data_IF_856228148371
#
_entry.id   IF_856228148371
#
_cell.length_a   1.000
_cell.length_b   1.000
_cell.length_c   1.000
_cell.angle_alpha   90.00
_cell.angle_beta   90.00
_cell.angle_gamma   90.00
#
_symmetry.space_group_name_H-M   'P 1'
#
loop_
_entity.id
_entity.type
_entity.pdbx_description
1 polymer ?
#
# COMPACT_ATOMS: atom_id res chain seq x y z
N UNK A 1 6.91 10.20 -15.43
CA UNK A 1 7.48 10.00 -14.24
C UNK A 1 6.27 10.64 -13.50
N UNK A 2 6.05 9.30 -12.52
CA UNK A 2 5.06 9.17 -11.91
C UNK A 2 5.19 9.88 -10.36
N UNK A 3 5.92 9.75 -9.84
CA UNK A 3 6.34 10.58 -8.40
C UNK A 3 7.49 11.17 -8.53
N UNK A 4 7.33 12.70 -8.19
CA UNK A 4 8.53 13.34 -7.74
C UNK A 4 8.61 13.87 -5.98
N UNK A 5 9.66 13.51 -5.64
CA UNK A 5 9.89 13.97 -4.04
C UNK A 5 10.84 14.81 -3.83
N UNK A 6 11.48 16.22 -3.47
CA UNK A 6 11.92 17.21 -3.04
C UNK A 6 12.16 17.54 -1.78
N UNK A 7 13.46 17.65 -0.87
CA UNK A 7 13.55 18.10 0.18
C UNK A 7 12.54 16.99 1.40
N UNK A 8 12.15 16.30 1.36
CA UNK A 8 11.51 15.79 2.19
C UNK A 8 11.66 15.30 3.31
N UNK A 9 11.39 16.15 4.19
CA UNK A 9 11.74 15.76 5.96
C UNK A 9 10.36 15.31 6.38
N UNK A 10 10.60 14.68 7.77
CA UNK A 10 9.64 14.32 8.39
C UNK A 10 10.76 13.87 9.93
N UNK A 11 10.14 14.53 10.88
CA UNK A 11 10.16 14.71 12.12
C UNK A 11 9.46 13.39 13.26
N UNK A 12 9.71 12.71 14.06
CA UNK A 12 8.82 12.56 15.34
C UNK A 12 9.57 12.95 16.45
N UNK A 13 8.81 13.91 16.92
CA UNK A 13 8.70 14.31 17.78
C UNK A 13 10.14 15.32 17.40
N UNK A 14 11.62 15.24 18.65
CA UNK A 14 12.64 15.47 18.51
C UNK A 14 13.73 14.97 17.32
N UNK A 15 13.37 13.67 16.95
CA UNK A 15 13.75 12.51 16.39
C UNK A 15 13.26 13.06 14.79
N UNK A 16 14.61 13.57 13.48
CA UNK A 16 14.48 13.17 12.60
C UNK A 16 14.38 11.87 11.57
N UNK A 17 13.47 11.78 11.15
CA UNK A 17 13.28 10.22 10.73
C UNK A 17 13.68 10.42 9.09
N UNK A 18 13.45 11.03 8.55
CA UNK A 18 13.50 11.67 6.97
C UNK A 18 14.58 12.91 6.72
N UNK A 19 15.42 13.35 6.35
CA UNK A 19 16.11 14.27 6.22
C UNK A 19 16.59 14.46 4.73
N UNK A 20 15.68 15.71 4.16
CA UNK A 20 16.12 15.93 2.80
C UNK A 20 16.31 15.12 1.75
N UNK A 21 15.42 14.24 1.82
CA UNK A 21 15.34 12.90 0.91
C UNK A 21 14.26 13.63 -0.96
N UNK A 22 15.54 12.96 -1.47
CA UNK A 22 15.04 13.21 -2.82
C UNK A 22 14.62 11.60 -3.49
N UNK A 23 13.76 11.71 -4.06
CA UNK A 23 13.04 10.04 -4.79
C UNK A 23 12.31 10.49 -6.20
N UNK A 24 12.58 9.89 -7.16
CA UNK A 24 11.95 10.15 -8.55
C UNK A 24 11.62 8.69 -8.73
N UNK A 25 10.23 8.44 -9.18
CA UNK A 25 9.34 6.97 -9.70
C UNK A 25 9.55 7.71 -10.91
N UNK A 26 9.54 6.30 -11.66
CA UNK A 26 9.22 6.52 -13.15
C UNK A 26 8.03 5.35 -13.26
N UNK A 27 7.83 4.91 -14.60
CA UNK A 27 7.19 4.02 -15.07
C UNK A 27 7.82 2.73 -14.98
N UNK A 28 7.05 1.71 -14.40
CA UNK A 28 7.92 0.16 -14.49
C UNK A 28 8.95 0.27 -13.74
N UNK A 29 8.97 1.69 -12.78
CA UNK A 29 10.09 1.21 -11.54
C UNK A 29 9.68 -0.11 -10.64
N UNK A 30 10.78 -0.66 -9.95
CA UNK A 30 10.63 -1.62 -8.86
C UNK A 30 11.62 -1.38 -8.20
N UNK A 31 11.17 -0.53 -7.12
CA UNK A 31 12.28 0.06 -5.70
C UNK A 31 12.16 -0.59 -4.38
N UNK A 32 13.18 -0.86 -4.06
CA UNK A 32 13.49 -1.49 -2.91
C UNK A 32 13.94 -0.69 -2.14
N UNK A 33 13.21 -1.13 -0.63
CA UNK A 33 14.24 -0.01 0.53
C UNK A 33 14.67 -0.68 1.59
N UNK A 34 15.80 -0.44 1.80
CA UNK A 34 16.61 -1.55 3.00
C UNK A 34 17.15 -0.27 4.13
N UNK A 35 16.97 -1.19 5.21
CA UNK A 35 17.42 -0.71 5.97
C UNK A 35 16.77 -1.47 7.80
N UNK A 36 17.22 -1.25 9.06
CA UNK A 36 17.03 -2.00 10.15
C UNK A 36 15.74 -0.94 10.28
N UNK A 37 14.93 -1.97 11.29
CA UNK A 37 13.29 -1.28 11.75
C UNK A 37 13.81 -0.22 12.68
N UNK A 38 12.98 0.78 12.08
CA UNK A 38 12.91 2.16 12.52
C UNK A 38 13.36 3.40 12.44
N UNK A 39 14.26 3.23 10.82
CA UNK A 39 14.91 4.15 9.84
C UNK A 39 13.91 4.82 9.38
N UNK A 40 12.31 4.43 9.48
CA UNK A 40 11.64 5.37 8.82
C UNK A 40 11.06 4.83 6.93
N UNK A 41 11.27 3.52 7.45
CA UNK A 41 11.07 2.85 5.55
C UNK A 41 9.09 2.95 5.68
N UNK A 42 8.89 2.52 6.26
CA UNK A 42 7.23 2.46 6.37
C UNK A 42 6.60 4.10 6.64
N UNK A 43 7.43 4.73 7.25
CA UNK A 43 7.08 6.42 7.11
C UNK A 43 6.78 7.26 5.75
N UNK A 44 7.85 6.97 5.24
CA UNK A 44 8.16 6.69 3.90
C UNK A 44 7.18 6.51 2.75
N UNK A 45 6.97 5.63 2.89
CA UNK A 45 5.50 4.97 2.33
C UNK A 45 4.11 5.17 2.78
N UNK A 46 4.15 5.81 3.81
CA UNK A 46 2.99 6.53 4.10
C UNK A 46 2.82 7.88 3.67
N UNK A 47 4.11 8.91 3.53
CA UNK A 47 3.68 9.61 3.18
C UNK A 47 3.93 9.69 1.66
N UNK A 48 4.15 8.97 0.69
CA UNK A 48 4.13 8.93 -0.17
C UNK A 48 2.58 8.58 -0.92
N UNK A 49 2.08 7.83 -0.06
CA UNK A 49 0.74 6.98 -0.02
C UNK A 49 -0.56 8.54 0.44
N UNK A 50 0.30 9.41 1.00
CA UNK A 50 -0.77 10.72 1.54
C UNK A 50 -1.35 10.28 3.05
N UNK A 51 -1.02 9.02 3.68
CA UNK A 51 -1.17 8.82 5.08
C UNK A 51 -0.40 9.92 6.04
N UNK A 52 0.67 10.06 5.73
CA UNK A 52 1.54 11.10 7.01
C UNK A 52 1.26 12.63 6.03
N UNK A 53 1.54 13.61 7.04
CA UNK A 53 2.61 14.80 6.58
C UNK A 53 3.76 14.88 6.16
N UNK A 54 4.44 16.08 5.94
CA UNK A 54 5.54 15.90 5.74
C UNK A 54 6.05 17.21 5.19
N UNK A 55 7.82 17.63 5.41
CA UNK A 55 7.73 19.08 5.21
C UNK A 55 8.90 18.46 3.65
N UNK A 56 8.39 19.69 2.78
CA UNK A 56 9.02 19.49 1.20
C UNK A 56 8.09 19.66 0.02
N UNK A 57 8.83 19.46 -0.94
CA UNK A 57 7.94 19.32 -1.87
C UNK A 57 7.67 17.74 -2.96
N UNK A 58 6.13 17.45 -2.86
CA UNK A 58 5.89 16.53 -3.24
C UNK A 58 5.03 16.69 -4.64
N UNK A 59 5.41 15.81 -5.97
CA UNK A 59 4.79 16.20 -6.80
C UNK A 59 4.04 14.71 -7.47
N UNK A 60 2.76 14.35 -8.24
CA UNK A 60 2.25 13.07 -8.62
C UNK A 60 1.71 13.25 -10.07
N UNK A 61 1.79 12.61 -10.69
CA UNK A 61 1.35 12.58 -11.65
C UNK A 61 -0.55 12.52 -11.96
N UNK A 62 -1.06 13.25 -12.58
CA UNK A 62 -2.62 13.04 -12.83
C UNK A 62 -2.77 12.07 -13.00
N UNK A 63 -4.07 11.64 -12.19
CA UNK A 63 -4.93 10.51 -11.79
C UNK A 63 -4.10 9.38 -11.38
N UNK A 64 -2.95 9.76 -10.81
CA UNK A 64 -1.64 8.42 -10.10
C UNK A 64 -2.86 8.11 -9.27
N UNK A 65 -2.77 6.43 -9.36
CA UNK A 65 -3.91 5.39 -8.12
C UNK A 65 -1.75 5.21 -7.63
N UNK A 66 -2.74 5.08 -6.49
CA UNK A 66 -1.50 4.68 -5.17
C UNK A 66 -2.42 3.81 -4.38
N UNK A 67 -1.85 2.50 -4.22
CA UNK A 67 -2.28 1.65 -2.89
C UNK A 67 -1.00 1.59 -1.87
N UNK A 68 -1.72 1.34 -0.40
CA UNK A 68 -0.31 1.43 0.45
C UNK A 68 -0.98 0.02 1.42
N UNK A 69 -0.24 -1.27 0.88
CA UNK A 69 -0.12 -2.34 1.74
C UNK A 69 0.67 -2.17 3.17
N UNK A 70 -0.04 -1.98 4.36
CA UNK A 70 0.78 -2.14 5.66
C UNK A 70 1.62 -3.33 6.22
N UNK A 71 2.53 -3.44 6.80
CA UNK A 71 3.21 -4.45 7.05
C UNK A 71 2.30 -5.52 7.74
N UNK A 72 0.98 -5.09 8.78
CA UNK A 72 0.62 -5.67 9.17
C UNK A 72 -1.18 -5.36 8.87
N UNK A 73 -1.30 -5.13 7.90
CA UNK A 73 -3.03 -5.51 7.18
C UNK A 73 -3.96 -5.23 8.35
N UNK A 74 -4.82 -4.32 8.29
CA UNK A 74 -6.21 -4.37 9.32
C UNK A 74 -7.54 -4.99 8.11
N UNK A 75 -7.93 -6.48 8.82
CA UNK A 75 -9.65 -7.06 8.46
C UNK A 75 -10.19 -7.12 9.63
N UNK A 76 -11.27 -7.55 8.75
CA UNK A 76 -12.41 -7.84 10.08
C UNK A 76 -12.26 -9.70 9.95
N UNK A 77 -12.08 -10.40 10.53
CA UNK A 77 -12.22 -11.66 10.82
C UNK A 77 -13.33 -12.59 10.02
N UNK A 78 -14.23 -11.78 10.36
CA UNK A 78 -15.87 -11.73 9.99
C UNK A 78 -16.04 -11.52 8.52
N UNK A 79 -15.46 -11.18 7.76
CA UNK A 79 -15.39 -10.57 6.35
C UNK A 79 -15.18 -11.55 5.68
N UNK A 80 -15.80 -11.92 4.51
CA UNK A 80 -15.49 -12.74 3.24
C UNK A 80 -14.59 -11.99 2.48
N UNK A 81 -13.61 -13.00 2.05
CA UNK A 81 -12.63 -12.35 0.79
C UNK A 81 -13.08 -11.50 0.07
N UNK A 82 -13.96 -11.93 -0.78
CA UNK A 82 -14.59 -10.87 -1.96
C UNK A 82 -15.35 -9.43 -0.78
N UNK A 83 -15.75 -9.19 0.23
CA UNK A 83 -16.02 -8.21 0.69
C UNK A 83 -14.94 -7.10 1.42
N UNK A 84 -13.54 -8.04 2.11
CA UNK A 84 -12.66 -7.39 2.68
C UNK A 84 -11.93 -7.09 1.07
N UNK A 85 -11.53 -7.37 -0.11
CA UNK A 85 -11.59 -6.99 -1.67
C UNK A 85 -12.65 -5.76 -1.90
N UNK A 86 -13.75 -5.62 -1.65
CA UNK A 86 -14.73 -4.55 -1.87
C UNK A 86 -14.45 -3.32 -1.40
N UNK A 87 -14.03 -3.53 -0.09
CA UNK A 87 -13.88 -2.92 0.72
C UNK A 87 -12.43 -1.88 0.84
N UNK A 88 -11.28 -2.22 -0.17
CA UNK A 88 -10.20 -1.81 -0.13
C UNK A 88 -10.50 -1.50 -1.79
N UNK A 89 -11.11 -1.49 -2.48
CA UNK A 89 -11.49 -0.90 -3.69
C UNK A 89 -11.78 0.76 -3.99
N UNK A 90 -11.96 1.34 -4.56
CA UNK A 90 -12.74 3.11 -4.67
C UNK A 90 -12.86 3.26 -5.80
N UNK A 91 -12.58 2.10 -7.14
CA UNK A 91 -13.67 1.89 -8.44
C UNK A 91 -14.77 1.10 -7.95
N UNK A 92 -15.62 1.68 -8.85
CA UNK A 92 -16.94 1.28 -8.86
C UNK A 92 -17.09 0.35 -10.60
N UNK A 93 -16.19 0.76 -10.89
CA UNK A 93 -15.73 0.14 -12.66
C UNK A 93 -15.45 -1.43 -12.56
N UNK A 94 -15.39 -2.12 -11.71
CA UNK A 94 -14.38 -3.81 -11.45
C UNK A 94 -15.41 -4.75 -10.85
N UNK A 95 -15.73 -5.40 -11.85
CA UNK A 95 -16.80 -6.76 -12.00
C UNK A 95 -16.67 -7.98 -11.17
N UNK A 96 -16.94 -8.77 -10.41
CA UNK A 96 -16.94 -9.64 -9.77
C UNK A 96 -15.70 -10.62 -10.49
N UNK A 97 -16.33 -11.13 -11.82
CA UNK A 97 -15.46 -11.50 -12.19
C UNK A 97 -14.05 -11.31 -12.84
N UNK A 98 -13.92 -10.12 -12.16
CA UNK A 98 -12.50 -9.78 -12.61
C UNK A 98 -11.78 -10.05 -11.35
N UNK A 99 -12.36 -9.70 -10.37
CA UNK A 99 -11.92 -10.09 -8.75
C UNK A 99 -11.67 -11.70 -8.83
N UNK A 100 -12.63 -12.36 -8.85
CA UNK A 100 -12.33 -13.87 -9.10
C UNK A 100 -10.90 -14.05 -9.85
N UNK A 101 -10.82 -13.64 -11.01
CA UNK A 101 -9.93 -14.23 -11.66
C UNK A 101 -8.33 -13.46 -11.26
N UNK A 102 -8.44 -12.55 -10.47
CA UNK A 102 -7.66 -12.37 -9.43
C UNK A 102 -7.10 -13.20 -8.59
N UNK A 103 -7.78 -13.30 -7.70
CA UNK A 103 -8.02 -14.40 -6.70
C UNK A 103 -7.26 -15.60 -6.97
N UNK A 104 -7.64 -15.95 -8.20
CA UNK A 104 -7.37 -17.41 -9.24
C UNK A 104 -6.24 -17.32 -8.89
N UNK A 105 -5.10 -16.61 -9.82
CA UNK A 105 -3.89 -15.95 -10.00
C UNK A 105 -2.99 -16.43 -8.63
N UNK A 106 -3.09 -15.82 -7.68
CA UNK A 106 -3.10 -16.25 -5.96
C UNK A 106 -3.64 -17.45 -5.40
N UNK A 107 -4.16 -18.60 -5.98
CA UNK A 107 -4.48 -19.32 -5.56
C UNK A 107 -5.94 -19.25 -4.32
N UNK A 108 -7.05 -18.44 -4.61
CA UNK A 108 -7.79 -18.43 -3.84
C UNK A 108 -8.90 -18.45 -4.83
N UNK A 109 -9.70 -20.18 -4.45
CA UNK A 109 -10.96 -20.04 -5.75
C UNK A 109 -12.06 -19.86 -4.72
N UNK A 110 -12.19 -19.73 -3.37
CA UNK A 110 -13.60 -19.89 -2.95
C UNK A 110 -13.34 -17.89 -1.94
N UNK A 111 -13.97 -16.97 -2.90
CA UNK A 111 -14.21 -15.59 -2.30
C UNK A 111 -15.40 -15.54 -1.27
N UNK A 112 -16.03 -16.59 -0.79
CA UNK A 112 -17.02 -16.55 0.24
C UNK A 112 -16.06 -16.73 1.69
N UNK A 113 -15.45 -17.58 1.20
CA UNK A 113 -14.42 -17.69 2.24
C UNK A 113 -14.32 -16.95 3.47
N UNK A 114 -14.02 -17.16 4.57
CA UNK A 114 -13.91 -16.00 5.86
C UNK A 114 -12.44 -15.90 6.11
N UNK A 115 -12.21 -14.32 6.21
CA UNK A 115 -10.73 -13.91 6.06
C UNK A 115 -10.07 -15.05 7.71
N UNK A 116 -11.03 -15.21 8.84
CA UNK A 116 -10.34 -15.81 10.06
C UNK A 116 -10.17 -17.32 9.75
N UNK A 117 -10.79 -17.68 8.37
CA UNK A 117 -10.55 -19.25 8.02
C UNK A 117 -8.90 -19.15 7.13
N UNK A 118 -8.44 -18.52 6.74
CA UNK A 118 -7.39 -18.14 5.99
C UNK A 118 -5.95 -18.47 6.83
N UNK A 119 -5.07 -19.42 6.38
CA UNK A 119 -3.71 -19.04 6.92
C UNK A 119 -2.81 -18.03 6.47
N UNK A 120 -1.57 -17.91 7.21
CA UNK A 120 -0.78 -16.40 7.32
C UNK A 120 -0.23 -16.17 5.76
N UNK A 121 -0.13 -17.14 4.85
CA UNK A 121 0.40 -16.86 3.60
C UNK A 121 -0.63 -16.56 2.67
N UNK A 122 -1.98 -17.29 2.80
CA UNK A 122 -3.33 -16.65 2.05
C UNK A 122 -3.63 -15.15 2.49
N UNK A 123 -3.84 -14.90 3.68
CA UNK A 123 -4.62 -13.84 4.13
C UNK A 123 -3.73 -12.52 3.23
N UNK A 124 -2.04 -12.66 3.34
CA UNK A 124 -1.43 -11.88 2.94
C UNK A 124 -1.85 -11.50 0.74
N UNK A 125 -1.93 -12.56 0.55
CA UNK A 125 -2.26 -12.63 -0.50
C UNK A 125 -3.77 -12.32 -1.45
N UNK A 126 -4.53 -12.17 -0.01
CA UNK A 126 -5.60 -11.10 -0.28
C UNK A 126 -5.39 -9.71 0.08
#
# INVERSE_FOLDING_TARGET
>A
MLVSMTDITKYNGERCILDQIELHIEDKDKIGILGVNGTGKSTLLKIISGIEDYQGKMTYQKDLRINYLPQTPLYNEMDTIMETVYKQIDSKDIHDFEIKAQLGKFGIYDENQKIKELSGGQLKRV
#
